data_IF_620966314217
#
_entry.id   IF_620966314217
#
_cell.length_a   1.000
_cell.length_b   1.000
_cell.length_c   1.000
_cell.angle_alpha   90.00
_cell.angle_beta   90.00
_cell.angle_gamma   90.00
#
_symmetry.space_group_name_H-M   'P 1'
#
loop_
_entity.id
_entity.type
_entity.pdbx_description
1 polymer ?
#
# COMPACT_ATOMS: atom_id res chain seq x y z
N UNK A 1 10.82 -1.46 21.85
CA UNK A 1 9.89 -2.19 20.99
C UNK A 1 10.57 -3.26 20.91
N UNK A 2 9.38 -4.36 20.90
CA UNK A 2 9.68 -5.58 20.20
C UNK A 2 10.18 -5.89 18.79
N UNK A 3 11.08 -6.96 18.78
CA UNK A 3 11.92 -6.89 17.22
C UNK A 3 10.66 -7.48 16.22
N UNK A 4 9.73 -7.97 16.71
CA UNK A 4 8.52 -8.71 15.83
C UNK A 4 7.81 -7.09 15.43
N UNK A 5 7.63 -6.10 16.19
CA UNK A 5 6.86 -5.18 15.81
C UNK A 5 8.09 -4.53 14.89
N UNK A 6 9.06 -3.91 14.71
CA UNK A 6 9.99 -3.70 14.27
C UNK A 6 9.79 -4.66 12.32
N UNK A 7 10.06 -6.04 12.81
CA UNK A 7 10.13 -6.41 11.51
C UNK A 7 8.57 -6.54 10.65
N UNK A 8 7.64 -6.36 11.13
CA UNK A 8 5.51 -5.49 10.78
C UNK A 8 6.55 -5.08 10.02
N UNK A 9 6.85 -3.38 10.71
CA UNK A 9 6.79 -2.07 10.37
C UNK A 9 7.37 -2.07 8.86
N UNK A 10 9.18 -3.13 8.84
CA UNK A 10 9.45 -3.18 7.83
C UNK A 10 9.32 -3.60 6.39
N UNK A 11 8.24 -4.79 6.68
CA UNK A 11 7.84 -5.60 5.65
C UNK A 11 6.43 -4.96 5.51
N UNK A 12 6.01 -4.09 5.91
CA UNK A 12 4.61 -3.07 5.88
C UNK A 12 5.36 -1.96 5.02
N UNK A 13 6.21 -1.54 5.59
CA UNK A 13 6.74 -0.38 4.47
C UNK A 13 7.39 -0.87 3.35
N UNK A 14 8.06 -2.26 3.06
CA UNK A 14 8.56 -2.63 1.52
C UNK A 14 7.19 -3.18 1.06
N UNK A 15 6.65 -3.70 1.55
CA UNK A 15 4.99 -3.83 0.41
C UNK A 15 4.44 -2.45 0.41
N UNK A 16 4.23 -1.64 0.51
CA UNK A 16 3.70 -0.16 0.23
C UNK A 16 4.72 0.00 -1.03
N UNK A 17 5.98 0.25 -0.58
CA UNK A 17 6.45 0.79 -1.53
C UNK A 17 6.57 0.17 -2.75
N UNK A 18 6.64 -1.16 -3.22
CA UNK A 18 6.62 -2.60 -3.86
C UNK A 18 5.23 -1.79 -4.84
N UNK A 19 4.05 -1.62 -4.23
CA UNK A 19 2.90 -1.36 -4.62
C UNK A 19 2.84 -0.31 -5.24
N UNK A 20 3.54 1.20 -4.28
CA UNK A 20 3.80 2.11 -5.77
C UNK A 20 4.31 2.09 -6.73
N UNK A 21 5.50 0.99 -6.50
CA UNK A 21 6.39 1.06 -7.57
C UNK A 21 5.68 0.54 -8.83
N UNK A 22 4.89 -1.01 -8.81
CA UNK A 22 4.04 -1.18 -9.75
C UNK A 22 3.26 -0.38 -10.35
N UNK A 23 2.58 0.73 -9.43
CA UNK A 23 1.48 1.55 -9.77
C UNK A 23 2.64 2.50 -10.69
N UNK A 24 3.82 2.89 -10.25
CA UNK A 24 4.13 4.25 -10.98
C UNK A 24 5.21 3.75 -12.26
N UNK A 25 5.49 2.73 -12.39
CA UNK A 25 6.38 2.24 -13.53
C UNK A 25 5.13 2.35 -15.28
N UNK A 26 4.14 2.60 -14.86
CA UNK A 26 2.81 2.55 -16.17
C UNK A 26 3.33 3.94 -17.05
N UNK A 27 4.09 4.84 -16.45
CA UNK A 27 4.18 6.40 -16.31
C UNK A 27 5.18 7.53 -17.32
N UNK A 28 6.06 6.28 -17.31
CA UNK A 28 7.74 6.97 -17.31
C UNK A 28 7.79 8.33 -15.91
N UNK A 29 6.81 8.21 -15.16
CA UNK A 29 6.91 9.67 -14.13
C UNK A 29 8.37 9.65 -13.65
N UNK A 30 8.60 11.00 -13.08
CA UNK A 30 9.77 11.15 -11.96
C UNK A 30 9.52 10.13 -11.02
N UNK A 31 10.04 9.72 -10.53
CA UNK A 31 9.89 8.95 -8.69
C UNK A 31 9.27 9.43 -7.55
N UNK A 32 9.06 11.22 -7.88
CA UNK A 32 8.56 11.65 -6.47
C UNK A 32 7.36 11.65 -7.29
N UNK A 33 6.51 11.26 -8.00
CA UNK A 33 5.11 11.68 -8.82
C UNK A 33 4.26 10.18 -8.19
N UNK A 34 5.36 9.06 -8.32
CA UNK A 34 4.94 7.30 -8.42
C UNK A 34 3.55 7.42 -7.05
N UNK A 35 3.60 8.38 -5.95
CA UNK A 35 2.45 7.91 -4.63
C UNK A 35 1.53 8.76 -5.22
N UNK A 36 1.54 9.95 -6.26
CA UNK A 36 0.42 10.55 -6.26
C UNK A 36 -0.28 9.81 -7.57
N UNK A 37 0.46 9.41 -8.84
CA UNK A 37 -0.41 8.50 -9.58
C UNK A 37 -0.63 7.13 -8.97
N UNK A 38 -0.24 6.59 -7.72
CA UNK A 38 -0.53 5.31 -7.92
C UNK A 38 -1.84 5.67 -6.85
N UNK A 39 -1.77 6.24 -6.30
CA UNK A 39 -3.40 7.15 -5.45
C UNK A 39 -4.11 7.40 -6.27
N UNK A 40 -3.98 8.18 -7.65
CA UNK A 40 -4.71 8.56 -8.51
C UNK A 40 -4.99 7.38 -9.06
N UNK A 41 -4.77 6.84 -9.82
CA UNK A 41 -4.85 5.40 -10.37
C UNK A 41 -5.54 4.38 -9.81
N UNK A 42 -5.64 4.34 -8.47
CA UNK A 42 -6.75 3.53 -7.11
C UNK A 42 -8.15 4.09 -7.70
N UNK A 43 -7.88 5.38 -6.82
CA UNK A 43 -9.20 6.60 -7.03
C UNK A 43 -9.56 6.14 -8.38
N UNK A 44 -9.15 6.56 -9.22
CA UNK A 44 -9.86 6.56 -10.61
C UNK A 44 -10.06 4.77 -11.07
N UNK A 45 -9.71 3.79 -10.63
CA UNK A 45 -9.91 2.05 -10.83
C UNK A 45 -11.28 2.17 -9.98
N UNK A 46 -11.66 2.98 -8.55
CA UNK A 46 -12.77 2.95 -8.01
C UNK A 46 -14.09 3.78 -8.76
N UNK A 47 -13.59 5.01 -8.69
CA UNK A 47 -14.43 6.09 -9.65
C UNK A 47 -15.34 5.56 -11.08
N UNK A 48 -14.32 4.87 -11.55
CA UNK A 48 -15.08 4.26 -13.38
C UNK A 48 -15.22 3.01 -13.43
N UNK A 49 -14.55 2.03 -12.30
CA UNK A 49 -14.95 0.58 -12.41
C UNK A 49 -16.17 -0.14 -11.35
N UNK A 50 -16.33 0.65 -10.60
CA UNK A 50 -17.49 0.71 -9.84
C UNK A 50 -18.30 1.70 -9.53
N UNK A 51 -18.19 2.87 -10.81
CA UNK A 51 -19.12 3.73 -10.67
C UNK A 51 -19.13 5.10 -9.35
N UNK A 52 -18.08 4.59 -8.33
CA UNK A 52 -18.48 5.22 -7.21
C UNK A 52 -18.12 6.98 -6.90
N UNK A 53 -18.59 7.80 -6.11
CA UNK A 53 -18.82 9.31 -6.46
C UNK A 53 -17.24 9.42 -6.11
N UNK A 54 -16.66 10.76 -6.79
CA UNK A 54 -14.92 10.74 -6.33
C UNK A 54 -14.53 10.78 -4.75
N UNK A 55 -15.49 11.34 -4.30
CA UNK A 55 -15.27 11.89 -2.98
C UNK A 55 -15.26 10.54 -2.46
N UNK A 56 -15.64 9.09 -2.46
CA UNK A 56 -15.89 8.06 -1.56
C UNK A 56 -14.53 7.09 -2.56
N UNK A 57 -14.26 7.24 -4.06
CA UNK A 57 -13.42 7.07 -4.84
C UNK A 57 -11.98 7.04 -3.74
N UNK A 58 -11.72 8.67 -3.25
CA UNK A 58 -10.41 8.84 -2.58
C UNK A 58 -10.66 8.40 -1.32
N UNK A 59 -11.53 8.02 -0.74
CA UNK A 59 -11.29 7.62 0.46
C UNK A 59 -11.36 6.06 0.37
N UNK A 60 -11.65 5.38 -0.56
CA UNK A 60 -11.15 4.10 -0.53
C UNK A 60 -9.72 4.11 -1.35
N UNK A 61 -9.35 4.96 -1.91
CA UNK A 61 -8.32 4.27 -2.07
C UNK A 61 -6.74 4.60 -0.89
N UNK A 62 -7.41 5.52 -0.06
CA UNK A 62 -6.86 5.49 1.30
C UNK A 62 -6.56 4.09 1.91
N UNK A 63 -7.47 3.81 1.74
CA UNK A 63 -8.36 2.19 2.38
C UNK A 63 -7.12 1.47 1.90
N UNK A 64 -7.29 1.37 0.73
CA UNK A 64 -6.17 0.39 0.01
C UNK A 64 -4.75 0.76 0.38
N UNK A 65 -4.66 1.72 0.81
CA UNK A 65 -2.91 2.02 1.03
C UNK A 65 -2.63 1.72 2.51
N UNK A 66 -3.52 1.71 2.83
CA UNK A 66 -3.81 1.33 4.68
C UNK A 66 -3.79 0.11 4.70
N UNK A 67 -4.66 -0.91 3.65
CA UNK A 67 -5.02 -2.23 3.73
C UNK A 67 -3.35 -2.61 3.24
N UNK A 68 -3.24 -2.35 2.35
CA UNK A 68 -1.73 -2.92 1.84
C UNK A 68 0.01 -2.82 3.41
N UNK A 69 -0.09 -1.52 3.41
CA UNK A 69 0.38 -1.28 4.93
C UNK A 69 0.22 -2.80 5.86
N UNK A 70 -1.17 -2.51 6.37
CA UNK A 70 -1.70 -3.23 7.26
C UNK A 70 -1.61 -5.26 6.70
N UNK A 71 -1.90 -5.20 5.52
CA UNK A 71 -1.59 -6.80 5.51
C UNK A 71 0.15 -7.11 5.93
N UNK A 72 0.91 -6.12 4.84
CA UNK A 72 2.57 -6.50 5.25
C UNK A 72 3.02 -6.30 6.91
N UNK A 73 2.21 -5.83 7.52
CA UNK A 73 2.70 -5.54 8.83
C UNK A 73 2.01 -7.05 9.46
N UNK A 74 1.03 -7.06 9.21
CA UNK A 74 0.39 -8.62 10.30
C UNK A 74 1.17 -9.70 9.39
N UNK A 75 1.53 -9.88 8.22
CA UNK A 75 2.43 -11.15 7.69
C UNK A 75 3.91 -11.06 8.64
N UNK A 76 4.73 -9.26 8.34
CA UNK A 76 6.20 -9.63 8.89
C UNK A 76 5.84 -9.86 10.17
N UNK A 77 4.99 -9.17 10.79
CA UNK A 77 4.86 -9.75 12.85
C UNK A 77 4.55 -11.19 12.90
N UNK A 78 3.79 -12.32 12.01
CA UNK A 78 3.55 -13.87 11.64
C UNK A 78 4.71 -14.24 11.38
N UNK A 79 5.71 -13.98 10.91
CA UNK A 79 6.78 -14.50 10.21
C UNK A 79 8.06 -14.37 11.31
N UNK A 80 7.84 -12.79 12.03
CA UNK A 80 8.92 -13.34 13.08
C UNK A 80 8.95 -13.96 13.86
N UNK A 81 7.29 -13.82 14.70
CA UNK A 81 6.65 -15.15 15.69
C UNK A 81 7.54 -15.89 15.20
N UNK A 82 7.01 -16.85 13.99
CA UNK A 82 7.41 -18.21 13.92
C UNK A 82 8.67 -18.18 13.76
N UNK A 83 9.66 -17.44 13.36
CA UNK A 83 11.22 -17.55 13.07
C UNK A 83 11.85 -17.72 14.84
N UNK A 84 11.16 -17.00 15.85
CA UNK A 84 11.25 -16.89 17.19
C UNK A 84 11.06 -18.65 18.18
N UNK A 85 10.47 -19.46 17.52
CA UNK A 85 10.00 -21.22 17.91
C UNK A 85 10.61 -21.95 17.38
#
# INVERSE_FOLDING_TARGET
MRTSTLVGIKVGLILLLAFIALMGQTNNAPYSEWLNDAFMGVAFTFAWGLGVPEMLAYVLSVLVFAAIFGCGFVIGQKFSRKLDH
#
